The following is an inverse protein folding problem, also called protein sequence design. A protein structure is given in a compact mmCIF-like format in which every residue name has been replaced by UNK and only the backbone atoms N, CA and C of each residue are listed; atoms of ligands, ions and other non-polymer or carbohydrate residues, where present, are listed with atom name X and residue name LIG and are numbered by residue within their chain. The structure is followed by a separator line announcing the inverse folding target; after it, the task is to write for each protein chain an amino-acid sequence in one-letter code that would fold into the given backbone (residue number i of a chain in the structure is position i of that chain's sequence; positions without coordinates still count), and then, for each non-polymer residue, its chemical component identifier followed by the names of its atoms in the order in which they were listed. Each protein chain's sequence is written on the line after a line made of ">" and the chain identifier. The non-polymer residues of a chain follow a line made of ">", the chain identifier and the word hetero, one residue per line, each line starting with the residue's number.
data_IF_023356801717
#
_entry.id   IF_023356801717
#
_cell.length_a   1.000
_cell.length_b   1.000
_cell.length_c   1.000
_cell.angle_alpha   90.00
_cell.angle_beta   90.00
_cell.angle_gamma   90.00
#
_symmetry.space_group_name_H-M   'P 1'
#
loop_
_entity.id
_entity.type
_entity.pdbx_description
1 polymer ?
#
# COMPACT_ATOMS: atom_id res chain seq x y z
N UNK A 1 -1.74 -39.81 73.47
CA UNK A 1 -1.94 -40.43 72.34
C UNK A 1 -3.13 -40.58 71.66
N UNK A 2 -3.31 -40.60 70.31
CA UNK A 2 -4.40 -39.64 69.46
C UNK A 2 -5.13 -38.51 69.46
N UNK A 3 -4.89 -37.70 68.35
CA UNK A 3 -4.60 -37.42 66.89
C UNK A 3 -5.92 -37.54 65.98
N UNK A 4 -6.22 -36.46 65.50
CA UNK A 4 -7.47 -36.03 64.76
C UNK A 4 -7.02 -34.66 64.01
N UNK A 5 -7.25 -34.86 62.29
CA UNK A 5 -6.37 -33.90 61.54
C UNK A 5 -7.11 -32.01 61.70
N UNK A 6 -6.63 -31.13 60.84
CA UNK A 6 -6.67 -29.80 60.77
C UNK A 6 -7.90 -29.85 59.28
N UNK A 7 -9.45 -29.38 60.07
CA UNK A 7 -9.94 -28.79 59.13
C UNK A 7 -9.83 -27.66 58.47
N UNK A 8 -9.14 -27.41 57.35
CA UNK A 8 -9.45 -26.16 56.46
C UNK A 8 -9.33 -26.51 55.29
N UNK A 9 -10.58 -26.54 54.94
CA UNK A 9 -10.88 -26.68 53.67
C UNK A 9 -10.20 -25.77 52.56
N UNK A 10 -8.94 -26.38 51.78
CA UNK A 10 -8.19 -25.62 50.68
C UNK A 10 -9.16 -25.59 49.80
N UNK A 11 -9.34 -24.04 49.47
CA UNK A 11 -10.63 -23.91 48.02
C UNK A 11 -9.95 -24.83 46.96
N UNK A 12 -10.82 -25.41 46.31
CA UNK A 12 -10.59 -26.37 45.08
C UNK A 12 -9.49 -25.69 44.43
N UNK A 13 -8.83 -25.95 44.31
CA UNK A 13 -7.96 -25.76 42.57
C UNK A 13 -8.21 -26.57 41.89
N UNK A 14 -9.25 -25.83 40.92
CA UNK A 14 -9.89 -26.76 39.72
C UNK A 14 -8.66 -26.75 38.59
N UNK A 15 -8.26 -27.76 38.69
CA UNK A 15 -7.14 -28.47 37.82
C UNK A 15 -8.03 -27.85 36.21
N UNK A 16 -8.26 -26.75 35.56
CA UNK A 16 -7.85 -26.72 34.34
C UNK A 16 -7.02 -26.83 33.65
N UNK A 17 -6.76 -27.54 33.17
CA UNK A 17 -5.36 -27.46 31.70
C UNK A 17 -5.56 -26.17 30.92
N UNK A 18 -6.03 -25.25 31.37
CA UNK A 18 -5.45 -23.97 30.71
C UNK A 18 -4.32 -23.56 30.16
N UNK A 19 -3.76 -24.67 28.41
CA UNK A 19 -2.65 -24.62 28.26
C UNK A 19 -2.40 -23.09 27.72
N UNK A 20 -1.71 -22.21 28.52
CA UNK A 20 -1.46 -20.84 28.28
C UNK A 20 -0.59 -20.94 26.71
N UNK A 21 -1.59 -20.59 25.76
CA UNK A 21 -0.85 -20.28 24.19
C UNK A 21 -0.15 -19.23 24.43
N UNK A 22 1.18 -19.13 24.01
CA UNK A 22 2.04 -17.35 23.35
C UNK A 22 2.02 -17.19 21.94
N UNK A 23 1.34 -16.81 21.54
CA UNK A 23 1.31 -15.89 20.04
C UNK A 23 2.17 -14.98 19.74
N UNK A 24 3.18 -14.94 18.42
CA UNK A 24 4.02 -13.84 18.54
C UNK A 24 3.94 -14.13 16.92
N UNK A 25 3.54 -12.82 16.06
CA UNK A 25 3.29 -12.46 14.64
C UNK A 25 4.01 -11.38 14.21
N UNK A 26 4.72 -11.39 13.73
CA UNK A 26 5.76 -10.17 12.31
C UNK A 26 4.96 -10.16 11.26
N UNK A 27 4.86 -8.61 10.99
CA UNK A 27 4.42 -8.33 9.52
C UNK A 27 5.08 -7.22 8.80
N UNK A 28 5.93 -7.25 7.63
CA UNK A 28 5.90 -6.22 7.29
C UNK A 28 5.70 -5.75 5.58
N UNK A 29 4.85 -4.94 5.21
CA UNK A 29 5.03 -4.31 4.14
C UNK A 29 5.19 -3.00 3.93
N UNK A 30 5.74 -2.80 2.14
CA UNK A 30 5.18 -1.67 1.74
C UNK A 30 5.69 -1.46 0.00
N UNK A 31 5.79 -0.03 -0.43
CA UNK A 31 5.41 -0.02 -1.87
C UNK A 31 6.41 1.17 -2.17
N UNK A 32 6.78 1.41 -3.62
CA UNK A 32 7.16 2.54 -3.93
C UNK A 32 6.60 2.82 -5.08
N UNK A 33 6.11 3.82 -5.31
CA UNK A 33 5.62 4.43 -6.68
C UNK A 33 5.94 5.58 -7.11
N UNK A 34 6.77 5.24 -8.63
CA UNK A 34 7.02 6.59 -9.46
C UNK A 34 5.79 7.14 -9.98
N UNK A 35 5.81 8.49 -10.39
CA UNK A 35 5.00 9.17 -10.48
C UNK A 35 5.32 9.99 -12.56
N UNK A 36 4.83 9.97 -13.49
CA UNK A 36 5.62 10.93 -14.31
C UNK A 36 4.36 11.48 -15.39
N UNK A 37 4.17 12.93 -14.58
CA UNK A 37 3.03 13.29 -15.43
C UNK A 37 2.98 14.68 -16.05
N UNK A 38 3.38 14.53 -17.31
CA UNK A 38 3.27 15.45 -18.32
C UNK A 38 2.15 16.52 -18.59
N UNK A 39 1.93 17.74 -18.66
CA UNK A 39 0.95 18.50 -18.57
C UNK A 39 1.66 19.44 -19.99
N UNK A 40 0.55 19.44 -21.03
CA UNK A 40 0.25 20.34 -21.91
C UNK A 40 -0.52 21.08 -21.84
N UNK A 41 -0.38 22.60 -22.34
CA UNK A 41 -1.56 23.80 -21.80
C UNK A 41 -1.40 24.48 -23.23
N UNK A 42 -2.70 24.86 -23.61
CA UNK A 42 -3.20 25.23 -25.02
C UNK A 42 -4.34 27.04 -24.47
N UNK A 43 -3.19 27.27 -24.20
CA UNK A 43 -4.31 29.08 -24.05
C UNK A 43 -4.90 29.68 -25.30
N UNK A 44 -5.99 29.77 -25.09
CA UNK A 44 -6.91 30.73 -26.01
C UNK A 44 -6.49 32.09 -25.03
N UNK A 45 -6.39 33.29 -25.55
CA UNK A 45 -6.43 34.68 -25.31
C UNK A 45 -7.38 35.32 -26.46
N UNK A 46 -8.04 35.92 -25.89
CA UNK A 46 -9.07 36.61 -26.49
C UNK A 46 -8.81 38.40 -26.75
N UNK A 47 -9.52 38.64 -27.57
CA UNK A 47 -8.85 40.13 -28.09
C UNK A 47 -9.33 41.46 -27.21
N UNK A 48 -8.72 42.05 -26.21
CA UNK A 48 -8.96 42.81 -24.96
C UNK A 48 -10.32 43.65 -25.27
N UNK A 49 -10.20 43.77 -26.30
CA UNK A 49 -11.75 44.96 -26.54
C UNK A 49 -12.63 44.30 -26.20
N UNK A 50 -13.20 42.73 -25.89
CA UNK A 50 -14.17 42.34 -26.10
C UNK A 50 -14.41 42.00 -24.29
N UNK A 51 -13.43 42.44 -23.29
CA UNK A 51 -13.54 42.13 -22.45
C UNK A 51 -13.65 40.66 -21.90
N UNK A 52 -13.15 39.47 -22.48
CA UNK A 52 -13.47 38.07 -22.28
C UNK A 52 -11.69 37.61 -21.82
N UNK A 53 -11.89 36.83 -20.62
CA UNK A 53 -10.84 36.30 -19.74
C UNK A 53 -10.23 35.55 -21.00
N UNK A 54 -9.21 35.01 -20.66
CA UNK A 54 -8.20 33.89 -21.10
C UNK A 54 -9.17 32.55 -20.72
N UNK A 55 -8.96 31.98 -21.08
CA UNK A 55 -9.48 30.09 -21.52
C UNK A 55 -7.92 29.07 -21.76
N UNK A 56 -7.91 28.20 -21.09
CA UNK A 56 -7.26 27.34 -21.56
C UNK A 56 -7.39 25.56 -21.81
N UNK A 57 -7.11 25.06 -22.45
CA UNK A 57 -7.19 23.33 -22.71
C UNK A 57 -5.97 22.69 -21.99
N UNK A 58 -5.90 21.99 -21.26
CA UNK A 58 -4.71 21.67 -20.09
C UNK A 58 -5.24 19.94 -20.99
N UNK A 59 -4.49 19.22 -21.45
CA UNK A 59 -4.02 17.68 -21.50
C UNK A 59 -2.73 17.49 -20.58
N UNK A 60 -3.70 16.37 -19.61
CA UNK A 60 -2.41 15.55 -18.80
C UNK A 60 -2.55 14.07 -19.01
N UNK A 61 -1.20 13.59 -18.58
CA UNK A 61 -0.98 12.34 -19.29
C UNK A 61 -0.61 12.11 -17.97
N UNK A 62 -1.35 10.96 -17.20
CA UNK A 62 -1.02 10.75 -15.41
C UNK A 62 -0.40 9.42 -15.53
N UNK A 63 0.95 9.34 -15.65
CA UNK A 63 1.35 7.68 -16.02
C UNK A 63 2.21 7.26 -14.02
N UNK A 64 1.86 6.23 -13.93
CA UNK A 64 2.79 5.89 -12.77
C UNK A 64 2.77 4.13 -12.73
N UNK A 65 3.88 3.88 -11.75
CA UNK A 65 4.42 1.85 -11.46
C UNK A 65 4.61 2.24 -10.10
N UNK A 66 4.47 0.92 -9.46
CA UNK A 66 4.43 0.57 -8.03
C UNK A 66 5.07 -0.56 -8.05
N UNK A 67 6.18 -0.81 -7.17
CA UNK A 67 6.43 -1.69 -6.76
C UNK A 67 6.44 -1.96 -5.40
N UNK A 68 5.77 -3.50 -4.90
CA UNK A 68 5.19 -3.56 -3.75
C UNK A 68 5.56 -4.98 -3.28
N UNK A 69 5.86 -5.60 -2.15
CA UNK A 69 5.91 -6.44 -1.32
C UNK A 69 5.31 -6.38 0.25
N UNK A 70 5.47 -7.22 0.44
CA UNK A 70 5.22 -7.79 1.87
C UNK A 70 5.94 -9.05 2.24
N UNK A 71 6.43 -9.63 3.70
CA UNK A 71 6.71 -10.14 4.25
C UNK A 71 6.01 -10.31 5.75
N UNK A 72 5.72 -11.87 6.13
CA UNK A 72 5.52 -12.54 7.46
C UNK A 72 6.26 -13.53 7.93
N UNK A 73 6.24 -13.61 9.17
CA UNK A 73 6.89 -14.93 9.97
C UNK A 73 5.81 -14.43 11.55
N UNK A 74 5.68 -15.84 12.00
CA UNK A 74 4.72 -16.22 13.47
C UNK A 74 4.64 -17.24 13.45
N UNK A 75 3.61 -17.20 14.86
CA UNK A 75 3.32 -18.64 15.28
C UNK A 75 2.01 -18.98 15.39
N UNK A 76 1.32 -18.23 14.56
CA UNK A 76 0.26 -18.45 13.73
C UNK A 76 0.26 -18.52 12.28
N UNK A 77 1.50 -17.54 11.83
CA UNK A 77 1.37 -17.11 10.67
C UNK A 77 2.41 -18.42 9.80
N UNK A 78 3.12 -18.83 8.61
CA UNK A 78 3.55 -19.50 7.92
C UNK A 78 4.24 -18.44 7.38
N UNK A 79 5.53 -18.24 7.50
CA UNK A 79 6.54 -17.23 7.24
C UNK A 79 6.37 -17.56 5.37
N UNK A 80 6.62 -16.00 5.08
CA UNK A 80 6.21 -15.83 3.96
C UNK A 80 7.11 -14.29 3.10
N UNK A 81 7.12 -14.31 1.81
CA UNK A 81 7.57 -13.10 1.45
C UNK A 81 6.82 -13.33 -0.46
N UNK A 82 5.97 -11.95 -0.47
CA UNK A 82 5.30 -11.69 -2.08
C UNK A 82 5.89 -10.49 -2.05
N UNK A 83 6.46 -10.27 -3.81
CA UNK A 83 6.49 -9.13 -3.85
C UNK A 83 5.36 -9.03 -5.49
N UNK A 84 5.15 -7.89 -5.82
CA UNK A 84 4.13 -7.78 -7.53
C UNK A 84 4.81 -6.15 -7.82
N UNK A 85 4.24 -5.98 -8.71
CA UNK A 85 4.65 -4.63 -9.54
C UNK A 85 3.37 -4.39 -10.20
N UNK A 86 2.76 -2.96 -10.16
CA UNK A 86 1.54 -2.49 -11.22
C UNK A 86 1.77 -1.22 -11.66
N UNK A 87 1.34 -1.17 -12.82
CA UNK A 87 1.29 0.41 -13.31
C UNK A 87 0.55 1.07 -13.41
N UNK A 88 0.13 2.18 -13.63
CA UNK A 88 -1.53 2.69 -14.54
C UNK A 88 -0.79 3.90 -15.21
N UNK A 89 -1.72 4.01 -16.46
CA UNK A 89 -1.81 5.42 -17.36
C UNK A 89 -3.29 5.90 -17.24
N UNK A 90 -3.14 7.53 -17.66
CA UNK A 90 -5.24 7.74 -17.18
C UNK A 90 -4.39 9.59 -18.15
N UNK A 91 -4.82 9.35 -19.29
CA UNK A 91 -5.30 10.68 -20.21
C UNK A 91 -6.59 11.31 -19.95
N UNK A 92 -6.03 12.74 -19.78
CA UNK A 92 -7.66 13.60 -19.28
C UNK A 92 -7.17 14.68 -20.18
N UNK A 93 -8.15 15.57 -20.00
CA UNK A 93 -8.39 16.92 -21.03
C UNK A 93 -9.24 17.67 -19.62
N UNK A 94 -8.87 18.71 -19.44
CA UNK A 94 -9.55 20.03 -18.71
C UNK A 94 -9.68 21.29 -19.14
N UNK A 95 -10.81 21.32 -19.38
CA UNK A 95 -11.07 23.42 -20.07
C UNK A 95 -11.12 24.04 -19.06
N UNK A 96 -10.42 24.82 -19.03
CA UNK A 96 -10.08 25.50 -17.80
C UNK A 96 -10.98 27.21 -18.63
N UNK A 97 -12.10 27.59 -18.45
CA UNK A 97 -12.32 28.29 -19.11
C UNK A 97 -13.39 29.50 -17.37
N UNK A 98 -13.59 31.10 -18.23
CA UNK A 98 -14.27 31.56 -16.95
C UNK A 98 -15.66 31.52 -17.14
N UNK A 99 -16.11 31.77 -16.39
CA UNK A 99 -17.52 31.60 -15.82
C UNK A 99 -18.23 32.89 -16.94
N UNK A 100 -19.22 32.37 -17.52
CA UNK A 100 -19.75 33.45 -18.54
C UNK A 100 -21.55 32.87 -18.05
N UNK A 101 -22.18 34.20 -17.71
CA UNK A 101 -24.03 34.31 -17.16
C UNK A 101 -24.13 33.16 -16.73
N UNK A 102 -23.17 33.40 -15.31
CA UNK A 102 -22.80 32.22 -14.12
C UNK A 102 -23.00 31.06 -14.88
N UNK A 103 -22.39 30.19 -15.54
CA UNK A 103 -22.39 29.06 -15.90
C UNK A 103 -21.02 28.76 -15.63
N UNK A 104 -20.28 28.24 -15.08
CA UNK A 104 -19.00 27.49 -15.21
C UNK A 104 -19.11 26.69 -16.83
N UNK A 105 -18.16 27.16 -17.28
CA UNK A 105 -17.40 26.01 -18.52
C UNK A 105 -16.51 25.21 -18.16
N UNK A 106 -15.80 25.01 -16.83
CA UNK A 106 -15.02 24.05 -16.51
C UNK A 106 -15.38 22.71 -16.75
N UNK A 107 -14.63 21.81 -17.35
CA UNK A 107 -14.51 20.61 -17.81
C UNK A 107 -13.77 20.04 -17.36
N UNK A 108 -13.25 18.83 -16.50
CA UNK A 108 -12.33 17.48 -17.05
C UNK A 108 -12.90 16.82 -17.99
N UNK A 109 -12.36 15.77 -18.95
CA UNK A 109 -12.91 14.66 -19.41
C UNK A 109 -11.45 13.54 -19.31
N UNK A 110 -12.22 12.45 -19.08
CA UNK A 110 -10.64 11.43 -18.55
C UNK A 110 -11.16 10.19 -20.20
N UNK A 111 -10.17 10.42 -21.45
CA UNK A 111 -9.89 9.74 -22.50
C UNK A 111 -9.64 8.20 -22.24
N UNK A 112 -8.63 8.05 -21.64
CA UNK A 112 -8.51 6.58 -21.24
C UNK A 112 -7.81 6.32 -19.56
N UNK A 113 -8.02 5.74 -18.80
CA UNK A 113 -8.07 5.00 -17.84
C UNK A 113 -7.35 3.73 -17.82
N UNK A 114 -6.55 2.80 -17.78
CA UNK A 114 -5.82 1.55 -17.46
C UNK A 114 -4.89 1.80 -16.64
N UNK A 115 -5.12 -0.18 -15.74
CA UNK A 115 -4.61 -0.20 -14.68
C UNK A 115 -3.75 -1.55 -15.29
N UNK A 116 -2.46 -2.03 -15.09
CA UNK A 116 -2.22 -3.32 -15.43
C UNK A 116 -1.10 -3.85 -14.64
N UNK A 117 -0.71 -4.89 -14.64
CA UNK A 117 -0.09 -5.36 -13.25
C UNK A 117 1.19 -5.34 -14.56
N UNK A 118 2.08 -5.30 -14.02
CA UNK A 118 3.94 -5.55 -14.63
C UNK A 118 4.09 -6.78 -14.75
N UNK A 119 4.05 -7.07 -13.02
CA UNK A 119 4.45 -8.67 -12.19
C UNK A 119 3.29 -8.92 -11.74
N UNK A 120 2.60 -9.75 -12.33
CA UNK A 120 2.09 -10.37 -11.27
C UNK A 120 1.96 -11.04 -9.72
N UNK A 121 2.00 -10.27 -8.76
CA UNK A 121 2.17 -10.73 -7.28
C UNK A 121 2.72 -12.39 -7.16
N UNK A 122 3.77 -12.76 -6.71
CA UNK A 122 4.16 -13.76 -6.41
C UNK A 122 4.68 -13.77 -4.69
N UNK A 123 4.54 -14.84 -3.97
CA UNK A 123 4.74 -15.18 -2.79
C UNK A 123 5.27 -16.74 -2.38
N UNK A 124 6.44 -16.62 -2.03
CA UNK A 124 7.07 -17.49 -1.39
C UNK A 124 7.35 -18.18 -0.11
N UNK A 125 7.43 -19.06 -0.07
CA UNK A 125 7.77 -19.77 1.94
C UNK A 125 9.35 -19.77 1.83
N UNK A 126 10.09 -18.79 2.61
CA UNK A 126 11.43 -18.90 2.99
C UNK A 126 11.73 -20.78 2.89
N UNK A 127 11.31 -21.36 2.97
CA UNK A 127 11.38 -22.75 3.48
C UNK A 127 12.18 -23.24 1.58
N UNK A 128 11.84 -22.57 0.87
CA UNK A 128 11.89 -22.59 -0.82
C UNK A 128 13.25 -21.99 -0.74
N UNK A 129 13.87 -21.01 -0.01
CA UNK A 129 15.41 -19.82 -0.14
C UNK A 129 16.27 -20.97 0.68
N UNK A 130 16.48 -22.32 1.07
CA UNK A 130 17.42 -22.90 1.75
C UNK A 130 18.63 -23.27 1.10
N UNK A 131 18.76 -23.20 -0.20
CA UNK A 131 19.88 -23.47 -1.31
C UNK A 131 20.79 -22.12 -1.33
N UNK A 132 20.68 -21.06 -1.07
CA UNK A 132 21.07 -19.94 -0.75
C UNK A 132 21.57 -19.21 0.51
N UNK A 133 22.79 -19.54 1.04
CA UNK A 133 22.74 -18.84 2.42
C UNK A 133 23.28 -17.44 1.98
N UNK A 134 22.57 -16.86 3.11
CA UNK A 134 22.29 -15.37 3.22
C UNK A 134 23.58 -15.18 3.93
N UNK A 135 24.69 -15.25 3.70
CA UNK A 135 26.09 -15.00 3.96
C UNK A 135 26.17 -13.14 4.28
N UNK A 136 25.47 -12.62 3.50
CA UNK A 136 25.35 -11.60 3.35
C UNK A 136 23.99 -10.10 4.57
N UNK A 137 24.00 -11.41 5.05
CA UNK A 137 23.12 -10.78 6.33
C UNK A 137 23.74 -10.45 7.73
N UNK A 138 25.50 -10.97 7.81
CA UNK A 138 26.23 -10.95 8.66
C UNK A 138 27.17 -9.70 8.99
N UNK A 139 26.45 -8.39 8.84
CA UNK A 139 27.07 -7.23 9.31
C UNK A 139 26.83 -6.81 10.15
N UNK A 140 27.18 -7.43 11.25
CA UNK A 140 26.92 -7.07 13.02
C UNK A 140 28.29 -6.08 13.08
N UNK A 141 27.91 -5.16 13.35
CA UNK A 141 28.51 -3.68 13.52
C UNK A 141 30.00 -4.30 14.90
N UNK A 142 31.35 -4.07 13.63
CA UNK A 142 32.64 -4.15 13.93
C UNK A 142 32.68 -3.08 15.24
N UNK A 143 32.92 -3.65 16.32
CA UNK A 143 33.71 -2.76 17.72
C UNK A 143 34.95 -3.07 17.75
#
# INVERSE_FOLDING_TARGET
>A
MSGVPADGEVPETSSGNSSTSFYADLSASGDITAWVKPLIQLGIVFNPSLNVPSASIDLELDTYATLYGSAGVGTTQTANVCYGANAGIELSAAVNAPTLFDVSLNQKHTFVKRDFDLIQQTCYSPESFQDTTCDACALGPTS
#
